data_IF_729716911847
#
_entry.id   IF_729716911847
#
_cell.length_a   1.000
_cell.length_b   1.000
_cell.length_c   1.000
_cell.angle_alpha   90.00
_cell.angle_beta   90.00
_cell.angle_gamma   90.00
#
_symmetry.space_group_name_H-M   'P 1'
#
loop_
_entity.id
_entity.type
_entity.pdbx_description
1 polymer ?
#
# COMPACT_ATOMS: atom_id res chain seq x y z
N UNK A 1 -20.20 -5.88 2.45
CA UNK A 1 -20.25 -4.79 2.16
C UNK A 1 -19.12 -3.54 2.90
N UNK A 2 -19.56 -3.97 4.03
CA UNK A 2 -18.71 -2.64 4.97
C UNK A 2 -16.90 -2.82 4.44
N UNK A 3 -16.76 -4.41 4.59
CA UNK A 3 -15.26 -4.77 3.99
C UNK A 3 -14.64 -3.50 3.48
N UNK A 4 -15.42 -3.71 1.86
CA UNK A 4 -15.05 -3.14 0.73
C UNK A 4 -15.49 -1.75 0.63
N UNK A 5 -15.63 -0.82 1.39
CA UNK A 5 -16.37 0.69 1.70
C UNK A 5 -15.33 0.97 2.25
N UNK A 6 -15.08 0.49 3.70
CA UNK A 6 -13.58 1.17 4.24
C UNK A 6 -12.00 0.58 3.34
N UNK A 7 -12.23 -0.61 2.90
CA UNK A 7 -10.58 -0.07 2.00
C UNK A 7 -10.95 0.65 1.32
N UNK A 8 -11.61 0.93 0.26
CA UNK A 8 -11.87 1.87 -0.38
C UNK A 8 -11.93 3.17 -0.14
N UNK A 9 -12.27 3.65 1.07
CA UNK A 9 -12.01 4.80 1.64
C UNK A 9 -10.66 5.05 2.39
N UNK A 10 -9.86 4.16 3.26
CA UNK A 10 -8.49 4.30 3.30
C UNK A 10 -7.80 4.10 2.08
N UNK A 11 -7.96 3.18 0.83
CA UNK A 11 -7.07 3.46 -0.20
C UNK A 11 -7.03 4.63 -0.91
N UNK A 12 -8.67 5.49 -1.12
CA UNK A 12 -8.75 6.78 -1.98
C UNK A 12 -7.75 7.85 -0.89
N UNK A 13 -8.37 7.81 0.60
CA UNK A 13 -6.85 8.36 1.00
C UNK A 13 -5.49 8.56 1.10
N UNK A 14 -5.51 7.15 1.39
CA UNK A 14 -3.68 6.80 1.04
C UNK A 14 -3.40 7.31 -0.33
N UNK A 15 -4.19 7.01 -1.71
CA UNK A 15 -3.83 7.75 -3.03
C UNK A 15 -3.60 9.08 -2.67
N UNK A 16 -4.87 9.93 -2.54
CA UNK A 16 -4.72 11.44 -2.70
C UNK A 16 -3.50 11.81 -1.85
N UNK A 17 -3.17 11.38 -0.88
CA UNK A 17 -2.13 11.82 0.18
C UNK A 17 -0.74 11.47 -0.32
N UNK A 18 -0.05 10.83 -0.99
CA UNK A 18 0.82 10.39 -1.87
C UNK A 18 0.90 11.04 -3.27
N UNK A 19 -0.58 11.05 -4.01
CA UNK A 19 -0.05 11.43 -5.13
C UNK A 19 -0.30 12.93 -4.87
N UNK A 20 -0.75 14.06 -3.91
CA UNK A 20 -0.23 14.67 -3.78
C UNK A 20 1.20 15.29 -3.11
N UNK A 21 1.78 13.87 -2.35
CA UNK A 21 3.02 14.55 -2.37
C UNK A 21 4.25 13.97 -3.38
N UNK A 22 3.44 13.23 -4.30
CA UNK A 22 4.54 12.85 -5.49
C UNK A 22 4.23 13.98 -6.68
N UNK A 23 3.31 14.82 -6.46
CA UNK A 23 2.60 15.85 -7.45
C UNK A 23 3.43 17.34 -6.80
N UNK A 24 3.81 17.07 -5.87
CA UNK A 24 4.43 18.21 -5.10
C UNK A 24 5.90 18.08 -5.59
N UNK A 25 6.47 16.85 -4.96
CA UNK A 25 7.91 16.60 -5.42
C UNK A 25 8.47 16.76 -6.82
N UNK A 26 7.58 16.10 -7.32
CA UNK A 26 8.22 15.96 -9.07
C UNK A 26 7.66 16.74 -9.98
N UNK A 27 6.59 17.55 -9.69
CA UNK A 27 6.43 18.43 -10.39
C UNK A 27 5.43 17.76 -11.94
N UNK A 28 4.62 17.90 -12.68
CA UNK A 28 3.24 17.58 -13.40
C UNK A 28 4.22 16.94 -14.69
N UNK A 29 5.67 17.00 -14.74
CA UNK A 29 6.44 16.27 -15.51
C UNK A 29 6.75 15.36 -16.07
N UNK A 30 6.46 14.32 -14.88
CA UNK A 30 7.16 12.63 -14.83
C UNK A 30 5.19 11.79 -14.45
N UNK A 31 5.32 10.56 -14.61
CA UNK A 31 4.02 9.92 -13.44
C UNK A 31 4.96 9.04 -12.69
N UNK A 32 5.47 10.01 -11.58
CA UNK A 32 6.02 9.83 -11.18
C UNK A 32 5.06 9.96 -9.59
N UNK A 33 3.88 10.85 -9.63
CA UNK A 33 2.50 11.46 -9.21
C UNK A 33 1.84 10.06 -9.01
N UNK A 34 1.80 9.48 -10.25
CA UNK A 34 0.49 8.01 -10.65
C UNK A 34 1.38 7.34 -9.90
N UNK A 35 2.47 7.25 -9.71
CA UNK A 35 3.16 5.63 -9.06
C UNK A 35 3.11 5.99 -7.65
N UNK A 36 3.29 7.06 -7.11
CA UNK A 36 2.72 7.56 -5.51
C UNK A 36 1.57 7.65 -5.12
N UNK A 37 0.42 7.77 -6.40
CA UNK A 37 -1.43 7.55 -5.62
C UNK A 37 -1.41 6.26 -5.72
N UNK A 38 -0.48 5.14 -6.59
CA UNK A 38 -1.03 3.53 -6.47
C UNK A 38 -0.13 3.21 -4.96
N UNK A 39 0.63 3.68 -5.00
CA UNK A 39 1.70 3.12 -3.98
C UNK A 39 0.98 3.02 -2.46
N UNK A 40 0.39 5.22 -2.60
CA UNK A 40 -0.55 5.28 -1.14
C UNK A 40 -1.88 4.49 -1.36
N UNK A 41 -2.18 4.02 -2.51
CA UNK A 41 -3.66 3.42 -2.39
C UNK A 41 -3.43 1.73 -1.75
N UNK A 42 -2.21 1.12 -2.03
CA UNK A 42 -1.71 0.15 -1.75
C UNK A 42 -1.60 0.10 -0.33
N UNK A 43 -0.69 1.24 0.04
CA UNK A 43 -0.58 1.29 1.78
C UNK A 43 -1.73 1.62 2.52
N UNK A 44 -2.81 2.35 1.94
CA UNK A 44 -4.28 2.40 2.25
C UNK A 44 -5.05 1.23 2.46
N UNK A 45 -4.84 0.77 1.47
CA UNK A 45 -5.73 -1.05 1.39
C UNK A 45 -5.03 -1.93 2.53
N UNK A 46 -3.82 -1.79 3.19
CA UNK A 46 -3.03 -2.24 3.84
C UNK A 46 -3.39 -2.04 5.34
N UNK A 47 -3.74 -0.58 5.22
CA UNK A 47 -4.55 0.09 6.93
C UNK A 47 -5.67 -0.46 6.98
N UNK A 48 -6.51 -0.77 5.89
CA UNK A 48 -8.35 -0.82 5.61
C UNK A 48 -8.63 -2.31 7.13
N UNK A 49 -8.00 -3.53 7.09
CA UNK A 49 -7.90 -4.47 8.32
C UNK A 49 -7.53 -3.78 9.57
N UNK A 50 -6.81 -2.95 10.15
CA UNK A 50 -6.53 -2.63 11.32
C UNK A 50 -8.03 -1.72 11.74
N UNK A 51 -8.56 -0.61 11.33
CA UNK A 51 -9.32 -0.11 11.21
C UNK A 51 -10.59 -0.60 11.72
N UNK A 52 -11.18 -1.90 11.01
CA UNK A 52 -11.81 -2.21 11.20
C UNK A 52 -11.85 -4.24 10.82
N UNK A 53 -11.43 -4.47 12.00
CA UNK A 53 -10.78 -6.69 11.75
C UNK A 53 -12.05 -7.25 12.15
N UNK A 54 -12.79 -7.14 12.21
CA UNK A 54 -14.08 -7.58 12.46
C UNK A 54 -15.33 -7.99 11.21
N UNK A 55 -14.72 -6.52 10.06
CA UNK A 55 -14.82 -6.71 8.56
C UNK A 55 -14.17 -7.51 7.63
N UNK A 56 -13.34 -8.27 8.07
CA UNK A 56 -11.73 -8.91 7.26
C UNK A 56 -11.75 -10.29 7.86
N UNK A 57 -12.03 -11.34 7.55
CA UNK A 57 -12.42 -12.67 7.61
C UNK A 57 -10.41 -13.33 7.47
N UNK A 58 -9.97 -12.64 6.82
CA UNK A 58 -8.28 -12.83 6.47
C UNK A 58 -7.80 -11.82 6.37
N UNK A 59 -7.59 -11.22 7.24
CA UNK A 59 -6.52 -9.76 7.32
C UNK A 59 -5.06 -9.80 6.55
N UNK A 60 -4.25 -10.57 7.56
CA UNK A 60 -3.36 -10.80 7.13
C UNK A 60 -3.05 -11.27 5.60
N UNK A 61 -3.59 -12.19 4.74
CA UNK A 61 -3.58 -12.38 3.75
C UNK A 61 -3.67 -11.21 2.66
N UNK A 62 -4.48 -10.69 3.15
CA UNK A 62 -5.50 -9.55 2.58
C UNK A 62 -4.19 -8.45 2.21
N UNK A 63 -3.82 -8.14 3.36
CA UNK A 63 -2.33 -7.02 3.42
C UNK A 63 -1.18 -8.09 2.55
N UNK A 64 -0.98 -8.80 3.26
CA UNK A 64 0.11 -9.86 2.32
C UNK A 64 0.14 -9.57 0.68
N UNK A 65 -1.06 -9.67 -0.15
CA UNK A 65 -1.32 -9.70 -1.11
C UNK A 65 -1.12 -7.86 -1.69
N UNK A 66 -1.73 -7.03 -0.57
CA UNK A 66 -1.44 -5.34 -1.15
C UNK A 66 -0.28 -4.92 -0.84
N UNK A 67 1.08 -5.81 -0.02
CA UNK A 67 2.40 -5.21 0.00
C UNK A 67 2.70 -5.71 -0.96
N UNK A 68 2.53 -7.38 -1.52
CA UNK A 68 3.57 -7.91 -2.52
C UNK A 68 3.18 -7.02 -3.93
N UNK A 69 2.03 -6.45 -4.23
CA UNK A 69 1.83 -5.81 -5.61
C UNK A 69 2.38 -4.65 -5.08
N UNK A 70 2.59 -3.86 -4.05
CA UNK A 70 3.40 -2.82 -3.86
C UNK A 70 4.43 -2.99 -4.07
N UNK A 71 5.65 -3.66 -3.75
CA UNK A 71 6.99 -4.15 -3.89
C UNK A 71 7.23 -4.45 -4.88
N UNK A 72 5.99 -5.11 -6.18
CA UNK A 72 6.88 -6.05 -7.32
C UNK A 72 6.29 -4.34 -7.89
N UNK A 73 5.40 -3.87 -8.17
CA UNK A 73 4.98 -2.79 -8.94
C UNK A 73 6.27 -1.04 -9.00
N UNK A 74 6.69 -0.97 -7.57
CA UNK A 74 7.75 -0.24 -7.32
C UNK A 74 8.62 -0.83 -8.14
N UNK A 75 9.27 -1.76 -7.94
CA UNK A 75 10.34 -2.42 -8.60
C UNK A 75 10.64 -2.41 -10.36
N UNK A 76 9.33 -2.74 -10.40
CA UNK A 76 8.86 -3.06 -11.64
C UNK A 76 9.31 -1.56 -12.52
N UNK A 77 8.34 -0.72 -12.16
CA UNK A 77 9.07 1.04 -12.59
C UNK A 77 9.69 1.75 -12.42
N UNK A 78 10.75 1.11 -11.25
CA UNK A 78 12.27 1.29 -11.41
C UNK A 78 13.23 0.42 -12.26
N UNK A 79 12.44 -0.20 -13.23
CA UNK A 79 13.39 -0.93 -14.51
C UNK A 79 14.03 -2.49 -14.29
N UNK A 80 13.32 -2.48 -12.69
CA UNK A 80 14.93 -3.42 -12.29
C UNK A 80 14.36 -4.99 -12.67
N UNK A 81 15.84 -6.17 -12.48
CA UNK A 81 15.21 -6.80 -13.35
C UNK A 81 13.63 -8.02 -12.52
N UNK A 82 13.31 -8.90 -13.55
CA UNK A 82 12.46 -9.58 -13.25
C UNK A 82 12.59 -10.46 -11.46
N UNK A 83 13.73 -10.90 -11.33
CA UNK A 83 14.31 -11.64 -10.13
C UNK A 83 14.42 -10.55 -8.96
N UNK A 84 14.23 -9.16 -9.48
CA UNK A 84 14.30 -8.36 -8.06
C UNK A 84 13.57 -7.92 -7.75
N UNK A 85 12.29 -7.71 -9.04
CA UNK A 85 10.53 -7.90 -8.50
C UNK A 85 10.02 -8.56 -7.91
N UNK A 86 10.00 -10.08 -8.01
CA UNK A 86 9.59 -10.56 -7.67
C UNK A 86 10.38 -10.86 -5.98
N UNK A 87 11.26 -10.84 -5.68
CA UNK A 87 12.13 -10.39 -4.26
C UNK A 87 11.67 -9.54 -3.66
N UNK A 88 10.94 -8.11 -4.50
CA UNK A 88 10.45 -7.41 -3.85
C UNK A 88 9.09 -7.10 -3.56
N UNK A 89 8.46 -8.28 -4.14
CA UNK A 89 7.15 -8.69 -3.90
C UNK A 89 6.85 -9.69 -2.81
N UNK A 90 7.62 -10.18 -2.58
CA UNK A 90 7.75 -11.58 -1.55
C UNK A 90 7.98 -10.49 -0.10
N UNK A 91 9.18 -9.62 -0.25
CA UNK A 91 9.49 -9.06 0.78
C UNK A 91 8.70 -7.74 1.31
N UNK A 92 7.97 -6.99 0.45
CA UNK A 92 6.49 -6.55 0.33
C UNK A 92 5.49 -6.95 1.26
N UNK A 93 5.32 -7.87 0.40
CA UNK A 93 4.09 -8.72 0.90
C UNK A 93 4.42 -9.33 2.77
N UNK A 94 5.60 -9.65 3.02
CA UNK A 94 5.94 -10.09 4.55
C UNK A 94 5.70 -8.65 5.68
N UNK A 95 6.36 -7.48 4.80
CA UNK A 95 6.17 -6.67 6.02
C UNK A 95 4.71 -5.61 6.03
N UNK A 96 3.66 -6.11 5.01
CA UNK A 96 2.38 -5.99 5.07
C UNK A 96 2.17 -6.90 5.58
N UNK A 97 2.28 -8.29 5.88
CA UNK A 97 1.62 -9.13 6.80
C UNK A 97 2.09 -8.75 8.10
N UNK A 98 3.26 -8.27 8.61
CA UNK A 98 3.59 -7.25 9.67
C UNK A 98 2.84 -6.04 9.91
N UNK A 99 2.00 -5.28 9.14
CA UNK A 99 1.24 -4.84 9.28
C UNK A 99 0.41 -4.44 10.79
N UNK A 100 -0.06 -5.59 11.35
CA UNK A 100 -0.72 -5.22 12.83
C UNK A 100 0.61 -5.03 13.66
N UNK A 101 1.80 -5.49 13.65
CA UNK A 101 2.78 -5.24 14.53
C UNK A 101 3.12 -3.92 14.72
N UNK A 102 3.18 -3.16 13.24
CA UNK A 102 4.11 -1.57 12.83
C UNK A 102 2.58 -0.89 12.81
N UNK A 103 2.08 -0.84 12.47
CA UNK A 103 0.56 -0.06 12.66
C UNK A 103 -0.10 -0.12 14.16
N UNK A 104 -0.20 -0.79 15.03
CA UNK A 104 -0.10 -0.79 16.38
C UNK A 104 0.95 0.27 17.27
N UNK A 105 1.80 0.16 16.77
CA UNK A 105 3.52 0.42 17.62
C UNK A 105 2.97 1.93 17.28
N UNK A 106 2.85 2.81 15.73
CA UNK A 106 2.48 3.79 15.42
C UNK A 106 1.40 4.66 16.32
N UNK A 107 1.40 4.88 17.92
CA UNK A 107 0.70 5.36 18.36
C UNK A 107 0.78 6.96 17.63
N UNK A 108 -0.15 7.52 17.72
CA UNK A 108 -0.56 8.99 17.22
C UNK A 108 -0.40 9.25 18.67
N UNK A 109 -0.29 11.29 18.37
CA UNK A 109 -0.78 12.19 19.62
C UNK A 109 -1.93 11.69 19.90
#
# INVERSE_FOLDING_TARGET
MKALKISLCCGLVGAILFGLIGLLSSGFGKFHWLAAAIVGLLLGLIAAPEFEPKAFRHAAWYQAGCGALAGGLVTAWLGLPASTCLMAAVIGGLVAWLAPWWLHHVQGP
#
